data_IF_655756837500
#
_entry.id   IF_655756837500
#
_cell.length_a   1.000
_cell.length_b   1.000
_cell.length_c   1.000
_cell.angle_alpha   90.00
_cell.angle_beta   90.00
_cell.angle_gamma   90.00
#
_symmetry.space_group_name_H-M   'P 1'
#
loop_
_entity.id
_entity.type
_entity.pdbx_description
1 polymer ?
#
# COMPACT_ATOMS: atom_id res chain seq x y z
N UNK A 1 -27.83 12.00 4.57
CA UNK A 1 -27.59 13.21 4.19
C UNK A 1 -26.29 13.84 4.81
N UNK A 2 -24.76 13.57 4.51
CA UNK A 2 -24.12 13.82 5.29
C UNK A 2 -23.21 15.09 4.57
N UNK A 3 -22.93 16.24 5.15
CA UNK A 3 -22.78 17.30 4.81
C UNK A 3 -21.16 17.19 4.27
N UNK A 4 -20.89 17.44 2.97
CA UNK A 4 -19.66 17.56 2.72
C UNK A 4 -18.69 18.56 3.14
N UNK A 5 -17.03 17.97 3.50
CA UNK A 5 -16.75 18.34 4.48
C UNK A 5 -15.54 19.40 3.92
N UNK A 6 -15.43 19.95 3.55
CA UNK A 6 -14.74 21.55 3.21
C UNK A 6 -13.59 21.91 4.12
N UNK A 7 -12.38 21.33 3.43
CA UNK A 7 -11.06 21.00 4.09
C UNK A 7 -10.82 22.43 3.81
N UNK A 8 -10.24 23.35 5.42
CA UNK A 8 -9.53 24.88 5.01
C UNK A 8 -8.07 24.26 5.69
N UNK A 9 -7.53 24.31 5.36
CA UNK A 9 -5.88 24.30 5.47
C UNK A 9 -5.73 25.60 6.59
N UNK A 10 -5.27 25.41 7.73
CA UNK A 10 -4.96 26.82 8.40
C UNK A 10 -3.44 26.16 9.18
N UNK A 11 -1.90 27.06 8.49
CA UNK A 11 -0.86 26.71 8.74
C UNK A 11 -0.49 27.50 10.22
N UNK A 12 0.52 26.37 11.32
CA UNK A 12 1.59 27.35 11.67
C UNK A 12 2.26 26.78 12.47
N UNK A 13 3.90 27.24 12.18
CA UNK A 13 5.16 26.83 12.73
C UNK A 13 5.36 27.02 13.82
N UNK A 14 6.07 25.64 14.12
CA UNK A 14 7.12 26.19 15.63
C UNK A 14 8.11 24.47 15.64
N UNK A 15 9.43 24.90 15.70
CA UNK A 15 10.35 24.21 15.41
C UNK A 15 10.62 23.21 17.48
N UNK A 16 11.10 22.08 17.18
CA UNK A 16 12.33 22.03 17.64
C UNK A 16 12.29 20.36 17.36
N UNK A 17 13.65 19.79 17.52
CA UNK A 17 14.79 18.60 16.82
C UNK A 17 14.83 17.99 18.17
N UNK A 18 14.15 16.89 17.96
CA UNK A 18 14.84 15.18 18.55
C UNK A 18 14.12 13.98 17.51
N UNK A 19 15.27 13.70 16.73
CA UNK A 19 15.06 12.12 16.34
C UNK A 19 15.14 11.25 17.28
N UNK A 20 13.85 10.25 17.05
CA UNK A 20 14.30 9.24 18.00
C UNK A 20 13.84 7.77 16.93
N UNK A 21 14.56 7.06 16.10
CA UNK A 21 14.06 6.16 15.08
C UNK A 21 13.43 4.82 15.98
N UNK A 22 11.99 4.60 15.65
CA UNK A 22 10.48 3.83 15.66
C UNK A 22 10.73 3.76 14.70
N UNK A 23 10.82 2.47 14.15
CA UNK A 23 10.36 1.57 12.84
C UNK A 23 8.95 0.90 12.53
N UNK A 24 8.30 2.24 12.08
CA UNK A 24 7.60 2.06 10.75
C UNK A 24 7.87 0.97 10.24
N UNK A 25 6.88 0.18 9.78
CA UNK A 25 7.81 -0.58 8.44
C UNK A 25 7.82 0.27 7.44
N UNK A 26 8.93 0.36 6.86
CA UNK A 26 8.68 1.04 5.40
C UNK A 26 8.41 0.81 4.21
N UNK A 27 7.11 0.30 4.64
CA UNK A 27 6.92 -0.01 2.75
C UNK A 27 6.96 0.99 1.29
N UNK A 28 7.22 2.24 2.31
CA UNK A 28 7.89 3.30 0.91
C UNK A 28 8.97 2.55 0.66
N UNK A 29 9.26 1.92 -0.39
CA UNK A 29 10.71 1.50 -0.64
C UNK A 29 11.40 2.49 -1.30
N UNK A 30 11.28 3.57 -0.26
CA UNK A 30 12.55 4.53 -0.31
C UNK A 30 13.18 5.16 1.13
N UNK A 31 13.42 3.85 1.58
CA UNK A 31 14.43 3.73 2.45
C UNK A 31 15.75 3.91 1.69
N UNK A 32 15.91 5.03 2.40
CA UNK A 32 17.32 5.86 1.57
C UNK A 32 18.09 5.08 2.57
N UNK A 33 18.94 3.67 2.16
CA UNK A 33 19.97 3.14 2.79
C UNK A 33 20.61 4.50 3.47
N UNK A 34 21.25 4.54 4.61
CA UNK A 34 22.03 5.81 4.68
C UNK A 34 23.29 5.59 4.55
N UNK A 35 23.79 5.54 2.99
CA UNK A 35 24.95 5.01 3.16
C UNK A 35 25.65 6.08 2.72
N UNK A 36 26.64 6.57 2.94
CA UNK A 36 27.99 7.54 3.41
C UNK A 36 27.57 8.27 1.95
N UNK A 37 27.84 9.49 1.80
CA UNK A 37 27.40 10.30 0.64
C UNK A 37 28.28 9.90 -0.40
N UNK A 38 27.90 8.68 -1.17
CA UNK A 38 28.90 8.36 -2.50
C UNK A 38 27.74 8.01 -3.49
N UNK A 39 28.71 8.01 -4.82
CA UNK A 39 27.68 7.69 -6.23
C UNK A 39 27.20 6.33 -5.88
N UNK A 40 26.85 5.71 -6.15
CA UNK A 40 26.73 4.28 -6.79
C UNK A 40 25.21 3.68 -7.36
N UNK A 41 25.60 1.69 -7.19
CA UNK A 41 24.16 1.23 -7.81
C UNK A 41 24.68 -0.17 -6.70
N UNK A 42 22.89 -0.22 -6.60
CA UNK A 42 22.58 -0.81 -5.67
C UNK A 42 21.62 -2.56 -5.94
N UNK A 43 21.92 -3.42 -5.97
CA UNK A 43 21.20 -4.30 -6.24
C UNK A 43 20.11 -5.32 -5.11
N UNK A 44 18.80 -5.39 -4.99
CA UNK A 44 18.33 -5.60 -3.89
C UNK A 44 16.76 -6.75 -4.58
N UNK A 45 16.60 -7.01 -3.89
CA UNK A 45 15.90 -7.77 -4.03
C UNK A 45 14.55 -8.48 -3.12
N UNK A 46 13.64 -9.23 -2.94
CA UNK A 46 12.89 -10.27 -2.05
C UNK A 46 12.12 -10.92 -2.60
N UNK A 47 12.16 -12.51 -2.38
CA UNK A 47 11.91 -13.32 -2.78
C UNK A 47 10.61 -13.80 -1.84
N UNK A 48 9.84 -14.77 -2.00
CA UNK A 48 8.17 -15.00 -1.01
C UNK A 48 7.73 -16.71 -1.80
N UNK A 49 7.54 -17.01 -1.02
CA UNK A 49 6.72 -18.57 -1.58
C UNK A 49 5.69 -18.26 0.00
N UNK A 50 4.14 -18.94 -0.04
CA UNK A 50 3.50 -18.88 0.68
C UNK A 50 2.31 -20.00 0.11
N UNK A 51 1.97 -20.75 1.54
CA UNK A 51 0.33 -21.48 1.02
C UNK A 51 -0.41 -20.65 1.80
N UNK A 52 -1.41 -20.73 0.86
CA UNK A 52 -3.01 -20.28 1.01
C UNK A 52 -4.40 -21.22 1.08
N UNK A 53 -4.89 -21.43 2.27
CA UNK A 53 -6.35 -21.88 1.93
C UNK A 53 -7.02 -20.89 2.44
N UNK A 54 -8.03 -21.02 0.43
CA UNK A 54 -9.26 -19.86 0.87
C UNK A 54 -10.36 -20.79 0.56
N UNK A 55 -11.62 -20.87 1.39
CA UNK A 55 -12.67 -21.24 1.93
C UNK A 55 -13.52 -19.60 1.38
N UNK A 56 -14.87 -20.23 0.19
CA UNK A 56 -15.68 -18.93 -0.09
C UNK A 56 -17.07 -19.45 0.47
N UNK A 57 -16.89 -20.34 1.30
CA UNK A 57 -18.34 -20.88 1.95
C UNK A 57 -18.81 -22.54 2.16
N UNK A 58 -19.56 -23.09 2.01
CA UNK A 58 -19.78 -24.41 2.36
C UNK A 58 -19.14 -25.50 1.49
N UNK A 59 -18.82 -24.73 0.34
CA UNK A 59 -18.87 -26.18 -1.18
C UNK A 59 -17.52 -25.51 -1.37
N UNK A 60 -16.87 -24.28 -1.21
CA UNK A 60 -16.13 -23.84 -2.04
C UNK A 60 -14.28 -23.64 -1.96
N UNK A 61 -13.56 -24.39 -1.22
CA UNK A 61 -12.32 -24.53 -0.79
C UNK A 61 -11.22 -24.61 -1.91
N UNK A 62 -10.30 -23.50 -1.56
CA UNK A 62 -9.06 -23.53 -3.07
C UNK A 62 -7.70 -23.46 -1.90
N UNK A 63 -6.75 -24.93 -1.92
CA UNK A 63 -5.32 -24.76 -1.70
C UNK A 63 -4.58 -24.37 -2.73
N UNK A 64 -3.50 -23.23 -1.99
CA UNK A 64 -2.66 -22.74 -3.76
C UNK A 64 -1.25 -22.70 -2.70
N UNK A 65 -0.24 -22.51 -3.61
CA UNK A 65 1.17 -22.70 -3.11
C UNK A 65 1.37 -21.69 -4.31
N UNK A 66 1.83 -20.10 -3.62
CA UNK A 66 1.67 -18.95 -4.75
C UNK A 66 2.60 -18.00 -4.59
N UNK A 67 3.07 -17.12 -4.60
CA UNK A 67 3.88 -15.08 -4.25
C UNK A 67 2.73 -14.62 -3.99
N UNK A 68 1.20 -14.86 -4.83
CA UNK A 68 0.79 -13.99 -4.54
C UNK A 68 0.98 -12.43 -5.72
N UNK A 69 1.78 -12.88 -6.25
CA UNK A 69 1.81 -12.21 -8.13
C UNK A 69 2.90 -11.28 -7.59
N UNK A 70 2.81 -10.74 -6.28
CA UNK A 70 3.64 -9.39 -6.88
C UNK A 70 5.04 -9.44 -5.02
N UNK A 71 5.05 -10.14 -4.48
CA UNK A 71 5.60 -9.96 -3.09
C UNK A 71 6.83 -10.36 -3.73
N UNK A 72 7.33 -11.52 -4.77
CA UNK A 72 9.01 -11.56 -4.94
C UNK A 72 9.29 -10.60 -6.21
N UNK A 73 10.40 -9.77 -5.95
CA UNK A 73 10.77 -8.35 -6.77
C UNK A 73 12.39 -8.66 -6.50
N UNK A 74 12.75 -8.30 -7.68
CA UNK A 74 14.18 -8.01 -8.39
C UNK A 74 14.17 -6.25 -8.57
N UNK A 75 15.35 -6.11 -8.33
CA UNK A 75 14.98 -4.45 -8.39
C UNK A 75 16.73 -3.55 -8.52
N UNK A 76 17.18 -2.56 -9.21
CA UNK A 76 18.28 -2.12 -9.26
C UNK A 76 17.72 -0.69 -9.40
N UNK A 77 18.97 0.09 -8.08
CA UNK A 77 18.76 1.40 -7.77
C UNK A 77 19.99 1.64 -7.65
N UNK A 78 20.51 3.35 -8.25
CA UNK A 78 20.98 3.95 -8.68
C UNK A 78 21.12 5.44 -8.15
N UNK A 79 22.04 5.76 -7.38
CA UNK A 79 22.36 7.72 -6.88
C UNK A 79 23.50 7.47 -7.70
N UNK A 80 23.83 9.24 -7.48
CA UNK A 80 25.06 9.83 -8.24
C UNK A 80 25.03 11.21 -7.48
N UNK A 81 25.12 11.91 -6.85
CA UNK A 81 25.70 13.44 -6.44
C UNK A 81 26.32 14.29 -7.15
N UNK A 82 25.69 15.15 -8.04
CA UNK A 82 25.53 16.17 -8.55
C UNK A 82 26.13 17.59 -8.39
N UNK A 83 26.65 17.14 -7.00
CA UNK A 83 27.34 18.76 -6.49
C UNK A 83 26.23 19.79 -5.53
N UNK A 84 25.40 19.13 -5.26
CA UNK A 84 24.32 19.80 -4.32
C UNK A 84 23.08 19.07 -4.87
N UNK A 85 23.14 18.59 -5.87
CA UNK A 85 21.50 17.84 -6.16
C UNK A 85 22.23 16.28 -5.96
N UNK A 86 21.11 15.57 -6.33
CA UNK A 86 21.13 14.06 -6.16
C UNK A 86 20.46 13.24 -7.17
N UNK A 87 20.81 12.41 -8.14
CA UNK A 87 20.34 12.34 -9.05
C UNK A 87 19.51 10.69 -8.36
N UNK A 88 18.79 9.27 -8.57
CA UNK A 88 18.18 8.90 -7.79
C UNK A 88 17.47 7.99 -9.27
N UNK A 89 17.04 6.88 -9.37
CA UNK A 89 16.89 6.06 -10.04
C UNK A 89 16.30 4.49 -9.94
N UNK A 90 15.49 4.06 -10.19
CA UNK A 90 15.04 2.84 -9.72
C UNK A 90 14.29 2.28 -11.11
N UNK A 91 14.81 0.55 -10.80
CA UNK A 91 13.81 -0.85 -11.73
C UNK A 91 13.48 -1.24 -11.01
N UNK A 92 12.23 -1.90 -10.85
CA UNK A 92 11.95 -3.21 -9.65
C UNK A 92 11.25 -3.83 -11.01
N UNK A 93 11.15 -5.19 -10.59
CA UNK A 93 11.03 -6.09 -11.38
C UNK A 93 9.95 -7.11 -10.58
N UNK A 94 8.71 -7.03 -10.78
CA UNK A 94 7.55 -8.25 -10.02
C UNK A 94 8.13 -9.93 -11.11
N UNK A 95 8.09 -10.72 -9.62
CA UNK A 95 9.00 -11.99 -9.92
C UNK A 95 7.87 -13.04 -9.18
N UNK A 96 6.95 -14.24 -10.02
CA UNK A 96 6.44 -14.83 -9.47
C UNK A 96 7.94 -16.31 -9.72
N UNK A 97 7.72 -16.66 -8.72
CA UNK A 97 8.38 -18.29 -8.23
C UNK A 97 8.02 -19.19 -7.98
N UNK A 98 6.42 -19.07 -7.56
CA UNK A 98 5.75 -20.32 -7.36
C UNK A 98 4.98 -21.13 -8.42
N UNK A 99 4.28 -20.28 -9.38
CA UNK A 99 3.69 -20.59 -10.52
C UNK A 99 3.94 -20.39 -11.62
N UNK A 100 4.86 -19.37 -11.97
CA UNK A 100 5.64 -18.35 -12.85
C UNK A 100 4.57 -17.88 -14.06
N UNK A 101 3.88 -17.22 -13.47
CA UNK A 101 2.77 -16.30 -13.77
C UNK A 101 2.74 -14.96 -12.96
N UNK A 102 3.95 -13.79 -13.69
CA UNK A 102 3.85 -12.55 -12.53
C UNK A 102 2.48 -11.91 -12.29
N UNK A 103 1.75 -11.51 -13.34
CA UNK A 103 0.64 -11.25 -12.93
C UNK A 103 -0.82 -11.34 -12.94
N UNK A 104 -1.18 -12.50 -12.54
CA UNK A 104 -2.10 -12.44 -11.21
C UNK A 104 -2.42 -14.05 -11.53
N UNK A 105 -2.69 -14.87 -10.77
CA UNK A 105 -3.66 -16.20 -9.89
C UNK A 105 -4.73 -16.45 -10.80
N UNK A 106 -4.67 -16.53 -11.87
CA UNK A 106 -5.74 -17.10 -12.76
C UNK A 106 -4.67 -17.69 -13.91
N UNK A 107 -4.96 -18.88 -13.56
CA UNK A 107 -4.88 -20.26 -14.49
C UNK A 107 -5.50 -20.10 -16.55
N UNK A 108 -5.49 -19.37 -16.61
CA UNK A 108 -5.90 -18.70 -17.99
C UNK A 108 -5.04 -17.47 -18.61
N UNK A 109 -3.75 -18.02 -18.77
CA UNK A 109 -2.42 -17.24 -20.03
C UNK A 109 -3.15 -17.64 -21.14
N UNK A 110 -4.26 -16.47 -21.57
CA UNK A 110 -5.26 -16.36 -22.67
C UNK A 110 -4.38 -16.05 -24.25
N UNK A 111 -3.20 -14.81 -23.59
CA UNK A 111 -2.22 -14.28 -24.14
C UNK A 111 -1.00 -14.23 -24.04
N UNK A 112 0.51 -14.18 -24.84
CA UNK A 112 1.84 -14.64 -24.50
C UNK A 112 2.19 -13.26 -23.46
N UNK A 113 1.28 -12.37 -23.56
CA UNK A 113 1.50 -10.97 -22.84
C UNK A 113 1.43 -11.25 -21.19
N UNK A 114 0.25 -11.89 -20.71
CA UNK A 114 -0.31 -11.99 -19.68
C UNK A 114 0.61 -13.37 -18.69
N UNK A 115 1.66 -13.80 -19.97
CA UNK A 115 2.59 -14.92 -18.82
C UNK A 115 3.77 -14.72 -18.55
N UNK A 116 4.53 -13.37 -18.24
CA UNK A 116 5.22 -13.16 -18.02
C UNK A 116 6.04 -13.66 -16.61
N UNK A 117 6.99 -14.51 -16.58
CA UNK A 117 7.46 -14.24 -15.35
C UNK A 117 8.28 -13.11 -14.12
N UNK A 118 8.60 -12.41 -15.09
CA UNK A 118 8.84 -11.10 -14.71
C UNK A 118 8.68 -9.91 -15.74
N UNK A 119 8.13 -9.24 -14.76
CA UNK A 119 7.48 -7.85 -15.09
C UNK A 119 7.65 -6.43 -14.75
N UNK A 120 7.25 -5.20 -14.93
CA UNK A 120 8.29 -3.99 -14.89
C UNK A 120 6.99 -3.68 -13.35
N UNK A 121 7.27 -3.44 -12.52
CA UNK A 121 6.64 -2.97 -11.63
C UNK A 121 6.78 -1.35 -11.21
N UNK A 122 7.96 -1.14 -10.79
CA UNK A 122 8.25 0.33 -10.68
C UNK A 122 9.43 0.66 -11.54
N UNK A 123 9.64 2.31 -12.48
CA UNK A 123 10.35 2.06 -12.93
C UNK A 123 10.76 3.87 -12.81
N UNK A 124 11.76 4.05 -12.53
CA UNK A 124 11.67 6.24 -12.53
C UNK A 124 13.23 6.30 -12.21
N UNK A 125 13.19 7.77 -12.57
CA UNK A 125 14.44 8.83 -12.23
C UNK A 125 14.05 10.14 -12.04
N UNK A 126 15.02 10.58 -11.15
CA UNK A 126 14.55 12.04 -10.50
C UNK A 126 15.44 12.63 -9.65
N UNK A 127 15.41 13.51 -9.27
CA UNK A 127 16.46 14.61 -8.51
C UNK A 127 15.57 14.76 -6.98
N UNK A 128 16.51 14.44 -6.14
CA UNK A 128 16.84 14.92 -4.55
C UNK A 128 17.42 16.11 -4.91
N UNK A 129 16.59 17.17 -4.16
CA UNK A 129 16.62 18.55 -3.94
C UNK A 129 16.85 19.23 -2.72
N UNK A 130 17.42 20.14 -2.53
CA UNK A 130 16.89 20.86 -0.94
C UNK A 130 15.56 21.17 -0.54
N UNK A 131 14.25 20.68 -2.03
CA UNK A 131 13.09 21.40 -1.58
C UNK A 131 12.24 19.96 -1.59
N UNK A 132 13.27 19.01 -1.75
CA UNK A 132 12.43 17.37 -1.67
C UNK A 132 12.81 16.68 -3.20
N UNK A 133 12.20 15.77 -3.55
CA UNK A 133 12.68 14.52 -4.55
C UNK A 133 11.63 15.18 -5.94
N UNK A 134 12.14 15.29 -6.92
CA UNK A 134 10.94 15.64 -7.65
C UNK A 134 11.49 14.08 -9.29
N UNK A 135 10.90 13.57 -9.90
CA UNK A 135 10.61 12.28 -10.68
C UNK A 135 10.07 12.38 -11.70
N UNK A 136 10.27 11.67 -12.40
CA UNK A 136 9.46 11.17 -13.30
C UNK A 136 9.54 9.40 -13.38
N UNK A 137 8.30 8.89 -14.10
CA UNK A 137 8.57 7.49 -14.32
C UNK A 137 7.23 6.75 -13.85
N UNK A 138 7.12 5.18 -13.10
CA UNK A 138 6.12 4.90 -12.58
C UNK A 138 6.49 4.54 -11.13
N UNK A 139 5.27 4.65 -10.08
CA UNK A 139 5.31 5.03 -8.83
C UNK A 139 4.61 4.33 -8.18
N UNK A 140 4.36 3.75 -7.10
CA UNK A 140 3.21 3.62 -5.98
C UNK A 140 2.90 5.27 -5.71
N UNK A 141 0.97 5.28 -5.72
CA UNK A 141 0.40 6.46 -5.39
C UNK A 141 0.88 6.94 -3.93
N UNK A 142 0.66 8.23 -3.78
CA UNK A 142 0.58 8.60 -2.47
C UNK A 142 -0.60 8.23 -1.42
N UNK A 143 -1.72 7.99 -2.54
CA UNK A 143 -3.27 6.87 -1.41
C UNK A 143 -2.95 6.21 -1.01
N UNK A 144 -1.76 4.77 -2.11
CA UNK A 144 -1.02 3.69 -1.72
C UNK A 144 -0.44 3.85 -0.04
N UNK A 145 0.93 4.53 -0.44
CA UNK A 145 1.45 4.60 1.11
C UNK A 145 1.69 5.08 1.96
N UNK A 146 0.66 6.20 2.24
CA UNK A 146 0.24 7.20 3.11
C UNK A 146 -0.65 6.25 3.95
N UNK A 147 -0.67 6.07 5.21
CA UNK A 147 -1.43 5.29 5.94
C UNK A 147 -1.59 3.61 5.84
N UNK A 148 -0.34 3.01 5.18
CA UNK A 148 -0.44 1.86 5.03
C UNK A 148 -0.01 1.20 5.64
N UNK A 149 -0.69 0.55 6.94
CA UNK A 149 -1.20 -0.33 7.74
C UNK A 149 -0.71 -1.88 7.80
N UNK A 150 -0.55 -2.42 6.70
CA UNK A 150 -0.78 -3.62 6.58
C UNK A 150 0.73 -4.74 6.69
N UNK A 151 0.84 -5.35 7.10
CA UNK A 151 2.00 -5.77 7.68
C UNK A 151 2.03 -7.27 6.99
N UNK A 152 0.87 -7.84 6.15
CA UNK A 152 0.70 -8.77 5.23
C UNK A 152 0.20 -8.51 3.77
N UNK A 153 0.74 -7.04 3.39
CA UNK A 153 0.78 -6.69 1.76
C UNK A 153 1.37 -8.07 1.20
N UNK A 154 0.35 -8.01 0.06
CA UNK A 154 1.23 -8.91 -0.94
C UNK A 154 1.21 -10.58 -0.68
N UNK A 155 0.62 -10.71 0.59
CA UNK A 155 0.18 -11.95 0.96
C UNK A 155 -1.48 -12.68 0.72
N UNK A 156 -1.67 -14.01 0.41
CA UNK A 156 -2.87 -14.33 0.86
C UNK A 156 -3.69 -13.85 1.72
N UNK A 157 -3.59 -13.64 3.00
CA UNK A 157 -3.87 -12.78 4.19
C UNK A 157 -3.78 -11.20 4.47
N UNK A 158 -3.75 -10.69 2.85
CA UNK A 158 -3.25 -8.91 3.13
C UNK A 158 -5.10 -8.45 2.98
N UNK A 159 -5.05 -7.32 3.66
CA UNK A 159 -6.02 -6.58 4.11
C UNK A 159 -6.61 -6.26 2.87
N UNK A 160 -6.06 -5.71 2.14
CA UNK A 160 -6.69 -5.28 0.56
C UNK A 160 -7.27 -7.21 -0.18
N UNK A 161 -7.20 -7.82 0.00
CA UNK A 161 -7.75 -9.00 0.07
C UNK A 161 -9.15 -9.46 0.60
N UNK A 162 -8.95 -8.68 1.59
CA UNK A 162 -10.20 -8.81 2.06
C UNK A 162 -10.87 -7.75 3.07
N UNK A 163 -11.26 -6.74 2.02
CA UNK A 163 -11.82 -5.52 2.50
C UNK A 163 -11.57 -4.64 3.81
N UNK A 164 -10.15 -4.90 4.32
CA UNK A 164 -10.15 -4.10 5.46
C UNK A 164 -9.21 -3.23 4.80
N UNK A 165 -8.86 -2.52 3.43
CA UNK A 165 -8.63 -1.40 2.87
C UNK A 165 -8.76 -1.52 1.57
N UNK A 166 -8.95 -0.47 0.89
CA UNK A 166 -8.95 -0.50 -0.34
C UNK A 166 -8.38 -1.65 -1.41
N UNK A 167 -8.84 -2.07 -2.44
CA UNK A 167 -8.34 -2.75 -3.57
C UNK A 167 -8.77 -2.12 -5.22
N UNK A 168 -7.98 -2.67 -5.69
CA UNK A 168 -8.37 -2.22 -6.94
C UNK A 168 -7.06 -1.31 -8.23
N UNK A 169 -7.38 -1.11 -9.37
CA UNK A 169 -6.49 0.24 -10.21
C UNK A 169 -6.49 1.64 -9.24
N UNK A 170 -7.43 2.02 -8.53
CA UNK A 170 -7.83 3.51 -7.90
C UNK A 170 -7.70 3.39 -6.53
N UNK A 171 -7.47 2.38 -5.98
CA UNK A 171 -7.48 1.84 -4.31
C UNK A 171 -6.14 2.14 -3.99
N UNK A 172 -5.83 0.82 -3.15
CA UNK A 172 -4.54 0.88 -2.08
C UNK A 172 -3.57 0.08 -3.26
N UNK A 173 -4.19 -0.74 -4.35
CA UNK A 173 -3.49 -0.87 -5.37
C UNK A 173 -2.58 -0.55 -6.44
N UNK A 174 -2.90 1.12 -6.35
CA UNK A 174 -2.84 2.08 -7.05
C UNK A 174 -1.07 1.73 -7.50
N UNK A 175 -0.64 1.62 -8.84
CA UNK A 175 0.93 2.01 -9.29
C UNK A 175 0.65 2.77 -10.38
N UNK A 176 0.92 3.83 -10.93
CA UNK A 176 1.12 4.82 -11.65
C UNK A 176 1.78 4.68 -12.77
N UNK A 177 2.17 4.23 -14.05
CA UNK A 177 3.30 4.75 -15.27
C UNK A 177 3.13 6.25 -15.27
N UNK A 178 4.04 6.36 -16.67
CA UNK A 178 3.82 7.88 -17.11
C UNK A 178 3.69 8.60 -16.12
N UNK A 179 4.18 9.12 -14.90
CA UNK A 179 3.65 10.31 -13.58
C UNK A 179 4.91 10.96 -13.73
N UNK A 180 4.73 11.90 -13.21
CA UNK A 180 5.57 12.81 -12.45
C UNK A 180 4.92 12.75 -11.13
N UNK A 181 6.30 12.74 -9.81
CA UNK A 181 5.61 12.97 -8.67
C UNK A 181 7.26 13.89 -7.96
N UNK A 182 6.36 14.07 -6.95
CA UNK A 182 7.13 15.46 -5.79
C UNK A 182 6.85 15.00 -4.52
N UNK A 183 8.13 14.61 -3.91
CA UNK A 183 7.94 14.20 -2.44
C UNK A 183 9.12 15.34 -1.41
N UNK A 184 8.50 15.55 -0.38
CA UNK A 184 9.18 16.95 0.55
C UNK A 184 8.31 16.82 1.62
N UNK A 185 9.32 16.59 2.53
CA UNK A 185 9.05 16.73 4.18
C UNK A 185 9.83 17.54 4.70
N UNK A 186 8.74 18.73 5.80
CA UNK A 186 9.07 20.22 6.25
C UNK A 186 9.16 19.86 7.60
N UNK A 187 9.88 19.41 8.78
CA UNK A 187 9.73 19.54 9.90
C UNK A 187 9.43 18.42 9.65
N UNK A 188 7.87 17.97 11.12
CA UNK A 188 7.35 17.06 11.09
C UNK A 188 5.98 16.69 9.81
N UNK A 189 5.96 17.60 8.99
CA UNK A 189 5.08 17.46 7.77
C UNK A 189 5.62 16.99 6.64
N UNK A 190 5.43 16.29 6.13
CA UNK A 190 5.39 15.28 4.59
C UNK A 190 3.99 15.81 3.82
N UNK A 191 4.77 16.13 2.43
CA UNK A 191 3.61 16.17 1.47
C UNK A 191 3.96 15.25 -0.30
N UNK A 192 3.38 14.35 -0.36
CA UNK A 192 3.53 13.44 -1.41
C UNK A 192 2.14 14.10 -2.85
N UNK A 193 2.88 14.49 -4.00
CA UNK A 193 2.18 14.95 -4.66
C UNK A 193 2.23 14.13 -6.20
N UNK A 194 1.68 13.23 -7.08
CA UNK A 194 1.86 12.84 -8.36
C UNK A 194 0.44 12.85 -9.45
N UNK A 195 1.38 12.98 -10.44
CA UNK A 195 0.26 13.55 -11.27
C UNK A 195 0.87 12.48 -12.48
N UNK A 196 -0.30 12.00 -13.23
CA UNK A 196 -0.25 11.07 -13.83
C UNK A 196 -0.25 11.75 -15.53
N UNK A 197 0.20 11.22 -16.81
CA UNK A 197 0.35 12.49 -17.85
C UNK A 197 -0.47 10.97 -18.56
N UNK A 198 -0.91 11.91 -20.45
CA UNK A 198 -1.83 11.86 -21.42
C UNK A 198 -0.81 10.68 -21.91
N UNK A 199 -0.15 10.20 -22.05
CA UNK A 199 0.65 9.22 -22.49
C UNK A 199 0.32 7.33 -21.99
N UNK A 200 -0.43 7.50 -20.91
CA UNK A 200 -1.13 6.39 -20.28
C UNK A 200 -2.25 5.46 -21.27
N UNK A 201 -1.67 4.13 -21.72
CA UNK A 201 -2.43 3.41 -22.43
C UNK A 201 -3.66 2.24 -21.49
N UNK A 202 -3.80 2.75 -20.05
CA UNK A 202 -4.13 1.79 -19.19
C UNK A 202 -5.54 2.52 -19.40
N UNK A 203 -7.00 2.20 -19.10
CA UNK A 203 -7.95 2.66 -19.41
C UNK A 203 -8.39 3.69 -17.76
N UNK A 204 -8.01 3.13 -17.03
CA UNK A 204 -8.22 3.40 -15.67
C UNK A 204 -7.21 4.56 -14.85
N UNK A 205 -6.33 5.11 -16.05
CA UNK A 205 -5.35 6.00 -15.28
C UNK A 205 -5.07 7.23 -16.48
N UNK A 206 -5.42 8.44 -16.39
CA UNK A 206 -5.57 8.96 -17.77
C UNK A 206 -4.98 10.51 -17.40
N UNK A 207 -4.68 10.96 -18.23
CA UNK A 207 -4.48 12.67 -18.12
C UNK A 207 -5.41 13.60 -17.42
N UNK A 208 -4.73 13.98 -16.28
CA UNK A 208 -4.87 15.15 -15.31
C UNK A 208 -5.26 14.26 -14.15
N UNK A 209 -5.13 12.77 -13.80
CA UNK A 209 -5.24 12.16 -12.50
C UNK A 209 -4.15 12.58 -11.46
N UNK A 210 -4.54 12.95 -10.11
CA UNK A 210 -3.19 12.84 -9.88
C UNK A 210 -3.89 12.26 -7.59
N UNK A 211 -2.86 11.92 -7.33
CA UNK A 211 -2.85 11.35 -6.46
C UNK A 211 -1.92 11.90 -5.32
N UNK A 212 -2.39 12.71 -4.04
CA UNK A 212 -1.86 13.79 -3.42
C UNK A 212 -1.81 12.97 -1.45
N UNK A 213 -1.03 13.06 -0.78
CA UNK A 213 -1.04 12.87 0.49
C UNK A 213 0.11 13.30 1.29
N UNK A 214 -0.77 14.01 2.83
CA UNK A 214 -0.16 14.61 2.96
C UNK A 214 0.04 13.71 5.29
N UNK A 215 1.04 13.46 5.46
CA UNK A 215 1.60 13.06 6.43
C UNK A 215 2.02 14.14 7.37
N UNK A 216 1.07 13.84 9.09
CA UNK A 216 1.99 14.83 10.31
C UNK A 216 2.56 13.38 11.50
N UNK A 217 3.79 13.78 11.61
CA UNK A 217 4.25 12.70 12.31
C UNK A 217 4.99 13.40 13.47
N UNK A 218 4.53 13.05 14.82
CA UNK A 218 5.66 13.56 16.20
C UNK A 218 5.18 14.93 16.70
N UNK A 219 4.23 15.63 15.34
CA UNK A 219 3.68 17.23 15.97
C UNK A 219 3.00 17.32 17.29
N UNK A 220 2.01 16.96 17.38
CA UNK A 220 1.07 16.92 18.72
C UNK A 220 1.77 16.23 19.91
N UNK A 221 1.80 14.98 19.60
CA UNK A 221 2.68 14.03 20.92
C UNK A 221 3.49 12.98 20.26
N UNK A 222 4.29 13.07 20.91
CA UNK A 222 5.29 11.70 20.66
C UNK A 222 4.97 10.36 19.75
N UNK A 223 5.10 9.50 18.81
CA UNK A 223 4.46 8.28 18.31
C UNK A 223 2.91 8.68 17.68
N UNK A 224 2.67 9.47 18.11
CA UNK A 224 1.39 10.05 17.20
C UNK A 224 1.44 10.43 15.33
N UNK A 225 1.62 9.71 14.87
CA UNK A 225 1.26 9.78 13.12
C UNK A 225 0.23 9.93 12.80
N UNK A 226 -0.70 11.02 11.56
CA UNK A 226 -2.06 11.08 11.58
C UNK A 226 -1.56 11.82 9.98
N UNK A 227 -2.76 11.38 9.26
CA UNK A 227 -2.86 12.34 7.65
C UNK A 227 -4.28 12.16 6.62
N UNK A 228 -4.05 12.64 5.49
CA UNK A 228 -5.13 12.17 4.50
C UNK A 228 -4.78 12.32 3.30
N UNK A 229 -5.13 11.17 2.66
CA UNK A 229 -4.78 10.83 1.26
C UNK A 229 -6.05 11.22 0.04
N UNK A 230 -5.51 11.40 -1.19
CA UNK A 230 -6.87 11.03 -1.77
C UNK A 230 -5.89 10.74 -3.47
N UNK A 231 -6.65 10.09 -4.21
CA UNK A 231 -6.78 9.61 -5.42
C UNK A 231 -8.11 10.04 -6.58
N UNK A 232 -7.83 10.98 -7.32
CA UNK A 232 -8.63 11.95 -8.22
C UNK A 232 -8.10 11.24 -9.61
N UNK A 233 -9.63 10.97 -10.13
CA UNK A 233 -10.00 10.81 -11.84
C UNK A 233 -10.42 11.10 -12.44
N UNK A 234 -9.88 12.11 -13.17
CA UNK A 234 -11.12 13.26 -14.06
C UNK A 234 -11.88 12.26 -15.17
N UNK A 235 -11.66 10.93 -15.60
CA UNK A 235 -11.87 10.43 -16.60
C UNK A 235 -13.00 9.94 -16.42
N UNK A 236 -13.31 9.86 -15.20
CA UNK A 236 -14.93 8.69 -14.61
C UNK A 236 -15.84 9.91 -14.43
N UNK A 237 -16.93 9.67 -14.54
CA UNK A 237 -17.96 10.54 -13.98
C UNK A 237 -18.22 11.99 -15.03
N UNK A 238 -19.07 12.76 -14.81
CA UNK A 238 -19.26 13.44 -15.45
C UNK A 238 -18.24 14.73 -14.95
N UNK A 239 -17.77 15.24 -13.63
CA UNK A 239 -16.92 15.94 -13.10
C UNK A 239 -15.65 15.47 -12.37
N UNK A 240 -15.23 13.80 -12.46
CA UNK A 240 -14.20 12.96 -12.54
C UNK A 240 -14.54 12.35 -10.74
N UNK A 241 -13.87 11.64 -10.66
CA UNK A 241 -14.70 10.70 -9.04
C UNK A 241 -13.25 10.52 -8.21
N UNK A 242 -13.40 10.51 -6.83
CA UNK A 242 -12.06 10.67 -5.99
C UNK A 242 -12.48 9.59 -4.80
N UNK A 243 -11.09 9.00 -4.50
CA UNK A 243 -11.30 7.71 -3.57
C UNK A 243 -10.25 8.58 -2.38
N UNK A 244 -11.06 8.91 -0.93
CA UNK A 244 -10.38 9.75 -0.11
C UNK A 244 -10.06 8.79 1.28
N UNK A 245 -8.77 9.02 2.27
CA UNK A 245 -8.29 8.24 2.79
C UNK A 245 -7.72 9.51 4.35
N UNK A 246 -8.57 9.41 5.17
CA UNK A 246 -8.05 9.70 6.48
C UNK A 246 -7.33 8.54 7.10
N UNK A 247 -5.94 8.75 7.94
CA UNK A 247 -5.82 7.47 8.84
C UNK A 247 -5.11 8.55 9.61
N UNK A 248 -4.77 7.49 11.48
CA UNK A 248 -4.14 7.59 12.29
C UNK A 248 -3.29 6.49 12.38
N UNK A 249 -2.23 6.65 13.12
CA UNK A 249 -1.32 6.03 14.20
C UNK A 249 -0.83 6.32 15.42
N UNK A 250 -0.71 5.49 16.40
CA UNK A 250 -0.14 6.06 17.84
C UNK A 250 0.78 4.67 18.43
N UNK A 251 1.58 5.17 18.66
CA UNK A 251 3.17 4.41 19.65
C UNK A 251 2.68 4.01 20.91
N UNK A 252 1.57 3.62 21.92
CA UNK A 252 1.09 3.24 23.05
C UNK A 252 2.40 3.15 23.70
N UNK A 253 2.71 1.92 23.37
CA UNK A 253 4.37 2.00 24.66
C UNK A 253 5.65 1.54 23.62
N UNK A 254 6.66 0.70 23.34
CA UNK A 254 7.78 0.14 23.04
C UNK A 254 7.50 -1.43 22.10
N UNK A 255 6.65 -1.49 21.04
CA UNK A 255 6.07 -2.39 20.42
C UNK A 255 4.91 -2.59 20.52
N UNK A 256 4.01 -1.74 21.17
CA UNK A 256 2.86 -1.52 20.78
C UNK A 256 2.00 -0.42 19.97
N UNK A 257 1.76 -0.48 19.23
CA UNK A 257 0.93 0.55 18.53
C UNK A 257 -0.33 0.27 17.87
N UNK A 258 -1.09 1.36 17.38
CA UNK A 258 -2.70 0.93 17.37
C UNK A 258 -2.84 1.70 15.99
N UNK A 259 -3.29 1.71 15.23
CA UNK A 259 -4.03 2.57 13.64
C UNK A 259 -5.39 2.30 13.85
N UNK A 260 -5.56 3.23 12.70
CA UNK A 260 -7.39 3.58 11.88
C UNK A 260 -6.82 4.50 10.92
N UNK A 261 -8.09 3.30 10.01
CA UNK A 261 -8.07 4.58 8.63
C UNK A 261 -9.37 4.42 8.15
N UNK A 262 -10.17 5.64 7.82
CA UNK A 262 -11.34 5.67 6.66
C UNK A 262 -11.01 5.78 5.58
N UNK A 263 -11.79 4.99 4.76
CA UNK A 263 -11.95 5.36 3.61
C UNK A 263 -13.05 5.69 2.87
N UNK A 264 -13.52 6.92 1.87
CA UNK A 264 -14.77 7.37 0.77
C UNK A 264 -14.24 6.49 -0.46
N UNK A 265 -14.93 5.37 -0.36
CA UNK A 265 -14.49 5.60 -1.97
C UNK A 265 -15.86 5.59 -3.17
N UNK A 266 -15.20 6.20 -4.13
CA UNK A 266 -16.21 6.92 -5.42
C UNK A 266 -15.99 5.77 -6.54
N UNK A 267 -14.54 4.94 -6.51
CA UNK A 267 -14.37 4.03 -7.38
C UNK A 267 -13.40 2.91 -6.52
N UNK A 268 -13.85 1.53 -7.16
CA UNK A 268 -12.90 0.75 -6.50
C UNK A 268 -13.82 -0.90 -6.89
N UNK A 269 -12.89 -1.45 -5.94
CA UNK A 269 -13.29 -3.36 -6.57
C UNK A 269 -14.01 -4.11 -5.32
N UNK A 270 -14.20 -3.02 -4.43
CA UNK A 270 -14.32 -3.56 -2.63
C UNK A 270 -16.02 -3.83 -2.76
N UNK A 271 -16.76 -2.86 -3.97
CA UNK A 271 -18.14 -3.01 -3.85
C UNK A 271 -18.78 -2.74 -5.53
N UNK A 272 -19.68 -3.46 -5.73
CA UNK A 272 -20.21 -3.17 -6.63
C UNK A 272 -20.47 -2.16 -8.05
N UNK A 273 -20.80 -1.48 -7.11
CA UNK A 273 -20.46 0.30 -8.46
C UNK A 273 -19.46 1.14 -7.84
N UNK A 274 -18.32 0.07 -7.31
CA UNK A 274 -17.13 1.04 -6.45
C UNK A 274 -17.52 1.95 -5.55
N UNK A 275 -18.83 2.37 -5.07
CA UNK A 275 -18.82 3.29 -3.89
C UNK A 275 -18.94 3.04 -2.82
N UNK A 276 -18.35 3.46 -1.57
CA UNK A 276 -18.89 3.07 -0.34
C UNK A 276 -17.62 3.15 1.29
N UNK A 277 -17.70 3.26 2.13
CA UNK A 277 -16.75 3.55 2.96
C UNK A 277 -16.32 2.38 3.49
N UNK A 278 -15.03 2.19 4.04
CA UNK A 278 -14.14 1.41 4.66
C UNK A 278 -13.18 1.85 5.83
N UNK A 279 -14.16 1.38 7.13
CA UNK A 279 -13.18 1.95 8.26
C UNK A 279 -12.58 0.42 9.13
N UNK A 280 -11.24 0.51 9.32
CA UNK A 280 -10.73 -0.21 9.63
C UNK A 280 -10.02 0.11 10.85
N UNK A 281 -9.69 -0.49 11.72
CA UNK A 281 -9.18 -0.62 13.34
C UNK A 281 -8.08 -2.03 13.81
N UNK A 282 -6.86 -0.99 13.99
CA UNK A 282 -5.49 -2.29 14.64
C UNK A 282 -4.78 -1.91 15.65
N UNK A 283 -3.93 -3.32 15.60
CA UNK A 283 -2.86 -3.26 16.69
C UNK A 283 -1.84 -4.27 16.37
N UNK A 284 -1.07 -3.74 16.78
CA UNK A 284 0.16 -4.34 16.44
C UNK A 284 0.97 -4.45 17.72
N UNK A 285 1.54 -5.43 17.61
CA UNK A 285 2.27 -5.57 19.09
C UNK A 285 3.88 -6.86 18.59
N UNK A 286 4.80 -5.65 19.04
CA UNK A 286 6.11 -6.19 18.77
C UNK A 286 6.80 -7.06 19.87
N UNK A 287 6.96 -8.41 20.17
CA UNK A 287 7.73 -9.17 21.37
C UNK A 287 8.97 -10.00 20.44
N UNK A 288 9.98 -9.33 20.87
CA UNK A 288 11.22 -10.05 20.55
C UNK A 288 11.30 -10.26 18.99
N UNK A 289 11.25 -11.04 18.36
CA UNK A 289 11.26 -11.84 16.63
C UNK A 289 10.14 -11.89 16.26
N UNK A 290 8.59 -11.72 16.89
CA UNK A 290 8.04 -11.42 16.32
C UNK A 290 6.68 -10.17 16.53
N UNK A 291 6.30 -10.14 15.63
CA UNK A 291 5.04 -8.81 14.97
C UNK A 291 3.88 -9.92 15.28
N UNK A 292 2.91 -9.30 16.34
CA UNK A 292 1.36 -9.56 16.35
C UNK A 292 0.57 -8.72 15.38
N UNK A 293 -0.09 -8.91 14.50
CA UNK A 293 -1.09 -7.85 14.05
C UNK A 293 -2.78 -8.34 14.09
N UNK A 294 -3.62 -7.58 14.91
CA UNK A 294 -4.90 -7.75 14.51
C UNK A 294 -5.44 -6.46 13.80
N UNK A 295 -6.42 -6.99 12.86
CA UNK A 295 -7.51 -6.29 12.57
C UNK A 295 -8.77 -6.14 12.29
N UNK A 296 -9.81 -5.14 12.41
CA UNK A 296 -11.03 -5.27 12.10
C UNK A 296 -11.27 -4.54 11.24
N UNK A 297 -12.09 -4.47 10.49
CA UNK A 297 -12.57 -3.46 9.48
C UNK A 297 -14.35 -3.79 9.13
N UNK A 298 -14.61 -2.38 8.70
CA UNK A 298 -16.16 -2.59 8.09
C UNK A 298 -16.21 -1.80 6.89
N UNK A 299 -16.77 -2.74 6.07
CA UNK A 299 -16.84 -1.97 4.56
C UNK A 299 -18.80 -1.63 4.55
N UNK A 300 -19.20 -0.43 4.73
CA UNK A 300 -20.48 -0.15 4.17
C UNK A 300 -20.90 0.06 2.76
N UNK A 301 -21.46 -0.58 1.79
CA UNK A 301 -21.97 0.02 0.45
C UNK A 301 -23.08 0.73 0.38
N UNK A 302 -23.02 2.24 -0.27
CA UNK A 302 -23.51 2.92 -0.73
C UNK A 302 -24.75 2.51 -1.42
N UNK A 303 -25.01 1.60 -2.17
CA UNK A 303 -26.16 1.03 -2.92
C UNK A 303 -26.72 0.08 -1.56
N UNK A 304 -28.02 0.40 -0.90
CA UNK A 304 -28.50 -0.68 -0.23
C UNK A 304 -29.10 -1.16 -0.72
N UNK A 305 -29.38 -1.40 -2.32
CA UNK A 305 -30.26 -2.80 -3.02
C UNK A 305 -29.68 -3.89 -3.30
N UNK A 306 -27.63 -3.71 -3.07
CA UNK A 306 -26.46 -4.65 -3.28
C UNK A 306 -26.75 -5.68 -2.16
N UNK A 307 -26.41 -4.73 -0.64
CA UNK A 307 -26.66 -5.38 0.58
C UNK A 307 -25.07 -5.78 0.85
N UNK A 308 -24.37 -5.14 0.52
CA UNK A 308 -22.58 -5.52 0.03
C UNK A 308 -22.20 -5.65 1.26
N UNK A 309 -22.74 -4.92 2.61
CA UNK A 309 -22.10 -4.38 3.42
C UNK A 309 -21.31 -5.70 4.36
N UNK A 310 -20.12 -5.46 5.02
CA UNK A 310 -19.21 -6.67 5.50
C UNK A 310 -18.60 -6.69 6.79
N UNK A 311 -18.08 -7.64 7.41
CA UNK A 311 -16.86 -7.55 8.49
C UNK A 311 -16.20 -8.14 8.44
N UNK A 312 -14.95 -7.54 8.24
CA UNK A 312 -13.46 -8.14 8.11
C UNK A 312 -12.66 -8.35 9.55
N UNK A 313 -11.98 -9.36 9.79
CA UNK A 313 -11.24 -9.93 10.95
C UNK A 313 -9.72 -10.84 10.87
N UNK A 314 -9.33 -10.10 11.07
CA UNK A 314 -7.74 -10.42 10.96
C UNK A 314 -6.95 -10.44 11.96
N UNK A 315 -6.23 -11.56 12.00
CA UNK A 315 -4.64 -11.92 13.15
C UNK A 315 -3.95 -12.84 12.15
N UNK A 316 -2.34 -11.69 12.47
CA UNK A 316 -1.44 -12.68 11.68
C UNK A 316 -0.51 -12.36 12.60
N UNK A 317 1.08 -13.23 12.49
CA UNK A 317 2.45 -13.22 13.20
C UNK A 317 2.95 -13.25 12.37
N UNK A 318 3.79 -12.55 12.23
CA UNK A 318 5.62 -12.12 11.42
C UNK A 318 6.80 -12.55 12.59
N UNK A 319 7.23 -13.71 12.38
CA UNK A 319 8.29 -14.03 12.99
C UNK A 319 9.61 -14.01 12.29
N UNK A 320 10.33 -12.97 12.42
CA UNK A 320 11.71 -12.77 11.89
C UNK A 320 13.13 -13.76 12.61
N UNK A 321 13.33 -14.60 11.56
CA UNK A 321 14.19 -15.25 11.71
C UNK A 321 15.33 -14.94 11.59
N UNK A 322 15.60 -13.99 10.97
CA UNK A 322 17.25 -13.50 10.76
C UNK A 322 16.70 -11.74 10.13
N UNK A 323 17.49 -10.72 9.84
CA UNK A 323 17.31 -9.45 9.29
C UNK A 323 17.13 -9.34 8.25
N UNK A 324 17.07 -10.83 7.24
CA UNK A 324 16.26 -10.65 6.10
C UNK A 324 15.53 -11.84 5.68
N UNK A 325 15.23 -12.25 6.72
CA UNK A 325 14.35 -14.14 6.65
C UNK A 325 13.24 -13.49 7.80
N UNK A 326 11.96 -13.70 7.47
CA UNK A 326 10.44 -13.95 7.87
C UNK A 326 9.84 -14.80 7.74
N UNK A 327 8.84 -15.26 8.74
CA UNK A 327 8.22 -16.30 8.15
C UNK A 327 7.01 -15.84 8.91
N UNK A 328 5.49 -15.75 7.88
CA UNK A 328 4.09 -15.24 8.19
C UNK A 328 3.02 -16.20 8.15
N UNK A 329 2.28 -16.29 9.38
CA UNK A 329 1.17 -16.95 9.56
C UNK A 329 0.25 -16.33 9.85
N UNK A 330 -1.34 -16.16 9.01
CA UNK A 330 -2.23 -15.55 9.94
C UNK A 330 -3.40 -16.39 9.30
N UNK A 331 -4.52 -15.10 10.03
CA UNK A 331 -5.88 -16.09 9.54
C UNK A 331 -7.11 -14.44 9.21
N UNK A 332 -7.52 -14.57 8.19
CA UNK A 332 -8.24 -12.90 7.81
C UNK A 332 -9.44 -13.87 7.64
N UNK A 333 -10.49 -13.48 8.11
CA UNK A 333 -11.90 -13.55 7.73
C UNK A 333 -13.05 -12.33 7.18
N UNK A 334 -13.22 -12.19 5.72
CA UNK A 334 -14.29 -10.82 5.47
C UNK A 334 -15.82 -11.82 5.39
N UNK A 335 -17.04 -11.24 6.30
CA UNK A 335 -18.24 -11.87 6.53
C UNK A 335 -19.20 -10.85 5.54
N UNK A 336 -19.48 -11.20 4.72
CA UNK A 336 -20.84 -10.91 3.62
C UNK A 336 -22.30 -10.47 4.67
N UNK A 337 -22.40 -9.71 5.14
CA UNK A 337 -23.72 -9.17 5.83
C UNK A 337 -24.97 -10.03 5.03
N UNK A 338 -25.28 -9.41 3.61
CA UNK A 338 -25.97 -9.73 2.69
C UNK A 338 -26.77 -11.38 3.11
N UNK A 339 -25.85 -11.81 2.69
CA UNK A 339 -26.30 -13.68 2.63
C UNK A 339 -25.50 -14.37 3.28
N UNK A 340 -25.21 -13.74 4.56
CA UNK A 340 -24.51 -15.07 4.88
C UNK A 340 -23.12 -15.77 5.25
N UNK A 341 -21.81 -15.42 3.86
CA UNK A 341 -21.22 -16.12 3.34
C UNK A 341 -20.44 -15.46 3.90
N UNK A 342 -18.89 -15.78 3.92
CA UNK A 342 -17.76 -15.79 4.12
C UNK A 342 -16.54 -16.11 3.70
N UNK A 343 -15.49 -15.26 3.55
CA UNK A 343 -14.48 -15.78 3.00
C UNK A 343 -13.44 -15.74 3.85
N UNK A 344 -12.83 -17.16 4.10
CA UNK A 344 -11.73 -17.14 5.20
C UNK A 344 -10.56 -17.73 4.62
N UNK A 345 -9.79 -17.05 5.10
CA UNK A 345 -7.99 -17.35 3.72
C UNK A 345 -7.02 -17.53 5.44
N UNK A 346 -6.45 -18.78 5.49
CA UNK A 346 -5.20 -18.93 5.88
C UNK A 346 -4.10 -19.07 5.23
N UNK A 347 -2.97 -17.97 5.76
CA UNK A 347 -1.78 -18.07 5.78
C UNK A 347 -0.62 -18.30 6.12
N UNK A 348 0.31 -19.19 5.08
CA UNK A 348 1.77 -19.19 5.57
C UNK A 348 2.91 -18.87 5.00
N UNK A 349 3.64 -18.11 5.04
CA UNK A 349 4.68 -18.02 3.69
C UNK A 349 6.29 -17.42 5.00
N UNK A 350 6.91 -18.03 3.86
CA UNK A 350 8.25 -17.11 4.03
C UNK A 350 8.69 -16.19 2.97
N UNK A 351 9.38 -15.42 3.53
CA UNK A 351 10.25 -14.28 2.90
C UNK A 351 11.86 -14.08 2.91
N UNK A 352 12.23 -13.49 1.97
CA UNK A 352 13.92 -13.28 1.97
C UNK A 352 14.48 -12.54 1.35
N UNK A 353 14.74 -11.33 1.97
CA UNK A 353 15.08 -10.16 1.39
C UNK A 353 16.65 -10.12 1.17
N UNK A 354 17.41 -9.71 -0.25
CA UNK A 354 19.11 -9.28 -0.12
C UNK A 354 19.08 -8.35 -0.87
#
# INVERSE_FOLDING_TARGET
MIKKISMAAAMFVAFSTTSFAGGAMDHSSHSAASSKAGSGVHFYGRLYVGYDHKSTGAANSVDSIRDNGQKSRLGIMFKENLGGLTLIGKAEYKMDIADGDATNDDTNCTNAQDCRAIDLHVGNLGLMTPLGYIGMGSYETPYKTMGLYDHNMDTGIAMNNHGATSSGNFGQDGTWESSVRYHGKVGPVEIEYMRAMSEQTNANVQKNDYSLGLRVENMILPGLEFGVARNFDKSLGADGESNDKIFASYKVMPGLGVFYTTEDLEVGSDFTNGEGDIDTYGIHYTMGHNTIQLVHARGDSREVAANEDYDTFGISNRMQLSKATDITIGYIRKGLQGNGSSIKTYGLGITHSF
#
